data_IF_387611332234
#
_entry.id   IF_387611332234
#
_cell.length_a   1.000
_cell.length_b   1.000
_cell.length_c   1.000
_cell.angle_alpha   90.00
_cell.angle_beta   90.00
_cell.angle_gamma   90.00
#
_symmetry.space_group_name_H-M   'P 1'
#
loop_
_entity.id
_entity.type
_entity.pdbx_description
1 polymer ?
#
# COMPACT_ATOMS: atom_id res chain seq x y z
N UNK A 1 26.23 8.13 20.12
CA UNK A 1 25.60 6.42 19.79
C UNK A 1 25.19 7.20 18.51
N UNK A 2 25.09 6.66 17.73
CA UNK A 2 24.59 6.32 16.39
C UNK A 2 22.91 5.81 16.47
N UNK A 3 21.96 5.96 16.61
CA UNK A 3 20.16 5.41 16.33
C UNK A 3 20.38 4.70 15.64
N UNK A 4 19.93 3.22 15.82
CA UNK A 4 19.44 2.75 14.70
C UNK A 4 18.67 3.11 13.88
N UNK A 5 18.84 3.09 12.25
CA UNK A 5 17.20 3.37 11.74
C UNK A 5 15.89 3.15 11.88
N UNK A 6 14.97 3.92 11.38
CA UNK A 6 14.08 3.58 11.72
C UNK A 6 13.61 2.10 10.99
N UNK A 7 12.80 1.24 11.04
CA UNK A 7 11.89 0.05 10.02
C UNK A 7 10.90 0.57 9.24
N UNK A 8 10.82 0.29 8.84
CA UNK A 8 9.01 0.42 7.71
C UNK A 8 8.94 -1.07 7.22
N UNK A 9 7.81 -1.50 7.61
CA UNK A 9 7.22 -3.09 7.23
C UNK A 9 6.17 -2.14 6.02
N UNK A 10 5.95 -2.86 4.71
CA UNK A 10 5.09 -3.03 3.54
C UNK A 10 4.42 -4.15 4.03
N UNK A 11 3.08 -4.20 4.16
CA UNK A 11 2.17 -5.34 3.97
C UNK A 11 1.27 -5.42 2.94
N UNK A 12 1.56 -6.34 2.30
CA UNK A 12 0.01 -6.05 1.27
C UNK A 12 -0.03 -7.22 0.55
N UNK A 13 -0.37 -7.26 -0.45
CA UNK A 13 -0.60 -8.20 -1.81
C UNK A 13 0.28 -8.06 -3.03
N UNK A 14 0.44 -8.30 -4.36
CA UNK A 14 0.64 -8.62 -5.58
C UNK A 14 1.45 -6.89 -5.57
N UNK A 15 1.16 -6.40 -5.56
CA UNK A 15 0.51 -4.99 -5.53
C UNK A 15 2.44 -4.60 -4.95
N UNK A 16 2.66 -4.88 -3.73
CA UNK A 16 3.58 -4.81 -2.24
C UNK A 16 4.68 -5.49 -2.91
N UNK A 17 4.18 -6.74 -3.54
CA UNK A 17 5.51 -7.55 -4.10
C UNK A 17 5.77 -7.47 -5.79
N UNK A 18 5.22 -6.10 -6.12
CA UNK A 18 5.90 -5.75 -7.36
C UNK A 18 6.19 -6.45 -8.58
N UNK A 19 4.57 -7.16 -8.76
CA UNK A 19 4.38 -8.13 -9.47
C UNK A 19 4.24 -7.43 -10.70
N UNK A 20 4.78 -7.45 -11.89
CA UNK A 20 4.54 -7.10 -13.16
C UNK A 20 5.59 -5.74 -13.73
N UNK A 21 6.43 -5.14 -12.54
CA UNK A 21 7.62 -4.46 -12.64
C UNK A 21 9.05 -5.60 -13.21
N UNK A 22 8.90 -5.37 -14.45
CA UNK A 22 10.46 -6.24 -14.89
C UNK A 22 11.17 -5.85 -14.77
N UNK A 23 11.29 -3.84 -14.36
CA UNK A 23 12.81 -3.27 -14.39
C UNK A 23 13.41 -2.95 -12.76
N UNK A 24 12.34 -2.20 -12.23
CA UNK A 24 12.66 -1.98 -11.46
C UNK A 24 11.98 -2.34 -10.10
N UNK A 25 11.38 -3.63 -10.00
CA UNK A 25 10.68 -4.89 -9.08
C UNK A 25 9.63 -4.28 -8.25
N UNK A 26 9.06 -3.26 -8.29
CA UNK A 26 7.79 -2.78 -7.66
C UNK A 26 8.04 -1.58 -7.22
N UNK A 27 7.35 -0.91 -6.82
CA UNK A 27 7.24 0.98 -5.89
C UNK A 27 7.62 0.78 -4.69
N UNK A 28 7.78 -0.81 -4.17
CA UNK A 28 7.98 -0.62 -2.65
C UNK A 28 10.05 -1.10 -2.79
N UNK A 29 10.12 -1.51 -3.82
CA UNK A 29 11.93 -1.81 -4.17
C UNK A 29 12.16 -0.68 -4.33
N UNK A 30 11.34 0.28 -5.89
CA UNK A 30 11.82 1.78 -5.75
C UNK A 30 11.97 2.56 -4.64
N UNK A 31 10.94 2.59 -3.51
CA UNK A 31 11.48 3.06 -2.48
C UNK A 31 12.42 2.90 -1.55
N UNK A 32 12.67 1.76 -1.41
CA UNK A 32 13.52 1.11 -0.33
C UNK A 32 15.15 1.56 -0.91
N UNK A 33 15.13 1.30 -2.35
CA UNK A 33 16.18 1.80 -3.00
C UNK A 33 16.77 2.88 -3.46
N UNK A 34 15.66 4.35 -3.40
CA UNK A 34 15.91 5.52 -2.53
C UNK A 34 16.71 5.69 -1.51
N UNK A 35 15.48 5.05 -1.02
CA UNK A 35 15.98 5.54 0.61
C UNK A 35 17.52 5.13 1.00
N UNK A 36 18.30 3.83 0.42
CA UNK A 36 19.11 3.66 1.03
C UNK A 36 20.44 3.92 0.70
N UNK A 37 20.04 5.36 -0.16
CA UNK A 37 20.84 6.07 -0.64
C UNK A 37 21.31 7.31 0.23
N UNK A 38 19.91 7.62 1.01
CA UNK A 38 19.96 8.65 2.00
C UNK A 38 20.28 8.10 3.55
N UNK A 39 21.76 8.46 4.40
CA UNK A 39 22.55 7.74 5.30
C UNK A 39 21.18 7.72 6.82
N UNK A 40 20.43 8.68 6.49
CA UNK A 40 19.27 8.92 7.82
C UNK A 40 17.87 8.67 7.98
N UNK A 41 18.22 7.43 6.78
CA UNK A 41 16.30 7.41 5.91
C UNK A 41 16.54 5.82 7.03
N UNK A 42 14.81 5.44 6.92
CA UNK A 42 14.37 4.24 7.26
C UNK A 42 14.67 2.83 6.51
N UNK A 43 14.87 1.98 7.05
CA UNK A 43 15.37 0.50 6.44
C UNK A 43 13.83 0.40 5.94
N UNK A 44 13.66 -0.27 4.84
CA UNK A 44 12.13 -1.16 3.98
C UNK A 44 12.37 -2.08 4.16
N UNK A 45 10.75 -2.94 4.81
CA UNK A 45 10.85 -4.31 4.57
C UNK A 45 9.78 -3.96 3.60
N UNK A 46 9.46 -4.77 1.98
CA UNK A 46 8.48 -5.36 1.25
C UNK A 46 7.99 -6.18 1.61
N UNK A 47 6.72 -6.75 2.19
CA UNK A 47 6.07 -8.08 2.45
C UNK A 47 5.03 -8.58 2.29
N UNK A 48 4.88 -8.51 0.41
CA UNK A 48 3.77 -8.82 -0.50
C UNK A 48 3.68 -9.99 -0.64
N UNK A 49 2.56 -10.17 -0.71
CA UNK A 49 1.57 -11.80 -1.42
C UNK A 49 1.04 -11.85 -2.24
N UNK A 50 1.23 -12.65 -2.98
CA UNK A 50 -0.29 -12.07 -4.71
C UNK A 50 -1.42 -13.13 -4.00
N UNK A 51 -2.27 -12.45 -4.16
CA UNK A 51 -3.57 -12.73 -3.99
C UNK A 51 -4.28 -12.55 -2.42
N UNK A 52 -3.30 -11.51 -2.02
CA UNK A 52 -3.88 -11.43 -0.14
C UNK A 52 -4.78 -10.77 -0.64
N UNK A 53 -5.84 -10.95 0.26
CA UNK A 53 -6.99 -10.42 0.95
C UNK A 53 -6.83 -9.65 2.10
N UNK A 54 -8.17 -9.08 2.83
CA UNK A 54 -7.80 -8.75 3.96
C UNK A 54 -7.71 -9.56 5.19
N UNK A 55 -8.09 -10.53 5.04
CA UNK A 55 -8.39 -12.02 5.83
C UNK A 55 -6.75 -12.71 6.19
N UNK A 56 -6.02 -12.74 5.21
CA UNK A 56 -5.00 -13.41 5.09
C UNK A 56 -4.05 -12.33 5.61
N UNK A 57 -3.59 -10.99 5.62
CA UNK A 57 -3.11 -10.09 5.64
C UNK A 57 -3.35 -10.29 8.08
N UNK A 58 -4.85 -10.20 7.93
CA UNK A 58 -4.80 -10.33 9.84
C UNK A 58 -4.41 -11.37 10.52
N UNK A 59 -4.29 -12.55 8.95
CA UNK A 59 -3.28 -13.97 9.97
C UNK A 59 -2.09 -13.98 10.13
N UNK A 60 -1.31 -13.09 9.31
CA UNK A 60 0.24 -13.19 9.15
C UNK A 60 0.35 -11.81 9.50
N UNK A 61 0.24 -10.75 9.79
CA UNK A 61 0.90 -9.30 9.72
C UNK A 61 1.57 -9.04 11.06
N UNK A 62 1.19 -9.51 12.06
CA UNK A 62 1.87 -9.36 13.42
C UNK A 62 3.12 -10.18 13.61
N UNK A 63 2.70 -11.42 13.43
CA UNK A 63 4.11 -12.59 13.37
C UNK A 63 5.37 -11.72 12.29
N UNK A 64 4.75 -11.86 10.97
CA UNK A 64 5.72 -11.13 10.60
C UNK A 64 6.65 -9.89 9.89
N UNK A 65 5.45 -8.50 11.28
CA UNK A 65 6.10 -7.44 11.26
C UNK A 65 7.18 -7.36 12.76
N UNK A 66 6.50 -8.52 14.05
CA UNK A 66 7.05 -8.49 14.85
C UNK A 66 8.75 -8.56 14.66
N UNK A 67 9.14 -9.58 13.69
CA UNK A 67 10.24 -10.59 13.74
C UNK A 67 11.28 -9.77 12.86
N UNK A 68 10.73 -8.34 12.33
CA UNK A 68 11.65 -7.38 11.04
C UNK A 68 12.56 -6.44 12.44
N UNK A 69 12.31 -6.37 13.73
CA UNK A 69 12.94 -5.40 14.71
C UNK A 69 14.27 -6.60 14.28
N UNK A 70 15.34 -5.29 14.21
CA UNK A 70 16.86 -5.69 14.05
C UNK A 70 17.70 -5.79 15.44
N UNK A 71 17.22 -5.25 16.06
CA UNK A 71 17.63 -5.27 17.70
C UNK A 71 16.94 -6.19 18.42
N UNK A 72 17.63 -7.04 19.28
CA UNK A 72 16.90 -7.73 20.27
C UNK A 72 15.38 -7.26 21.13
N UNK A 73 14.13 -7.54 21.17
CA UNK A 73 13.36 -6.93 21.72
C UNK A 73 12.56 -5.26 21.23
N UNK A 74 13.42 -5.27 20.33
CA UNK A 74 12.61 -3.89 19.17
C UNK A 74 11.88 -4.26 18.51
N UNK A 75 10.90 -3.63 18.00
CA UNK A 75 10.03 -3.84 16.97
C UNK A 75 9.62 -2.93 15.80
N UNK A 76 9.67 -3.10 14.58
CA UNK A 76 9.61 -2.05 13.47
C UNK A 76 9.04 -0.66 13.89
N UNK A 77 9.32 0.33 13.47
CA UNK A 77 8.63 1.52 14.13
C UNK A 77 7.39 2.31 13.13
N UNK A 78 7.11 1.70 12.15
CA UNK A 78 6.03 2.19 11.23
C UNK A 78 5.65 0.94 10.15
N UNK A 79 4.09 1.07 9.96
CA UNK A 79 4.10 -0.26 8.95
C UNK A 79 3.11 0.50 7.69
N UNK A 80 3.14 0.05 6.68
CA UNK A 80 2.58 0.73 5.43
C UNK A 80 1.58 -0.23 5.18
N UNK A 81 0.52 -0.19 5.43
CA UNK A 81 -0.86 -1.53 4.58
C UNK A 81 -1.12 -1.15 3.17
N UNK A 82 -0.99 -1.94 2.37
CA UNK A 82 -1.72 -1.93 0.69
C UNK A 82 -2.35 -3.38 0.44
N UNK A 83 -3.68 -2.96 0.50
CA UNK A 83 -4.36 -4.60 0.66
C UNK A 83 -5.62 -4.01 0.51
N UNK A 84 -6.92 -4.62 -0.54
CA UNK A 84 -8.39 -4.90 -0.63
C UNK A 84 -8.62 -4.85 -2.38
N UNK A 85 -7.86 -4.63 -2.97
CA UNK A 85 -7.83 -5.44 -4.81
C UNK A 85 -8.66 -6.54 -4.79
N UNK A 86 -8.07 -7.14 -4.29
CA UNK A 86 -8.59 -8.68 -4.58
C UNK A 86 -9.71 -8.96 -3.42
N UNK A 87 -9.96 -8.40 -2.51
CA UNK A 87 -11.48 -8.54 -1.65
C UNK A 87 -12.34 -7.75 -2.42
N UNK A 88 -12.68 -6.84 -3.66
CA UNK A 88 -13.01 -6.14 -4.53
C UNK A 88 -13.71 -7.26 -5.49
N UNK A 89 -13.12 -8.19 -5.79
CA UNK A 89 -13.37 -9.03 -7.08
C UNK A 89 -14.88 -9.74 -6.59
N UNK A 90 -15.95 -9.88 -7.54
CA UNK A 90 -16.82 -11.30 -7.80
C UNK A 90 -16.50 -12.37 -8.44
N UNK A 91 -17.02 -13.18 -7.65
CA UNK A 91 -16.56 -14.99 -8.20
C UNK A 91 -17.38 -15.34 -9.13
N UNK A 92 -17.27 -15.97 -9.96
CA UNK A 92 -17.72 -16.96 -11.46
C UNK A 92 -18.37 -15.81 -12.18
N UNK A 93 -18.82 -14.60 -12.14
CA UNK A 93 -19.85 -13.52 -12.96
C UNK A 93 -19.40 -11.90 -12.88
N UNK A 94 -19.78 -11.43 -13.16
CA UNK A 94 -20.00 -9.94 -13.17
C UNK A 94 -20.75 -9.68 -11.99
N UNK A 95 -21.73 -9.92 -12.29
CA UNK A 95 -22.67 -10.13 -10.73
C UNK A 95 -22.95 -10.70 -9.86
N UNK A 96 -21.40 -11.31 -9.53
CA UNK A 96 -21.41 -12.70 -8.55
C UNK A 96 -21.03 -11.82 -6.84
N UNK A 97 -20.71 -12.78 -6.16
CA UNK A 97 -20.93 -12.47 -4.87
C UNK A 97 -19.34 -12.47 -4.61
N UNK A 98 -18.75 -11.23 -3.93
CA UNK A 98 -17.56 -11.18 -3.03
C UNK A 98 -17.50 -11.85 -2.43
N UNK A 99 -16.08 -12.51 -1.86
CA UNK A 99 -15.55 -13.06 -0.77
C UNK A 99 -16.12 -12.62 0.69
N UNK A 100 -15.87 -11.14 0.40
CA UNK A 100 -16.35 -10.21 1.52
C UNK A 100 -16.96 -8.94 0.97
N UNK A 101 -17.98 -8.17 1.53
CA UNK A 101 -18.71 -7.32 0.75
C UNK A 101 -17.93 -6.44 1.42
N UNK A 102 -18.72 -5.22 1.07
CA UNK A 102 -17.39 -3.83 1.03
C UNK A 102 -17.64 -3.51 2.54
N UNK A 103 -19.20 -3.90 3.13
CA UNK A 103 -19.20 -3.35 4.71
C UNK A 103 -18.73 -4.36 5.71
N UNK A 104 -18.15 -5.42 5.18
CA UNK A 104 -17.28 -6.61 5.96
C UNK A 104 -16.23 -6.59 6.16
N UNK A 105 -15.40 -5.99 4.38
CA UNK A 105 -14.29 -5.26 4.58
C UNK A 105 -14.08 -4.11 5.24
N UNK A 106 -14.79 -3.15 5.38
CA UNK A 106 -13.79 -1.95 6.15
C UNK A 106 -14.49 -2.47 7.79
N UNK A 107 -15.47 -3.20 8.04
CA UNK A 107 -15.51 -3.82 9.62
C UNK A 107 -13.87 -4.63 9.65
N UNK A 108 -13.53 -5.54 9.21
CA UNK A 108 -12.48 -6.15 9.15
C UNK A 108 -11.33 -5.45 9.62
N UNK A 109 -11.39 -4.20 8.40
CA UNK A 109 -10.05 -3.39 8.36
C UNK A 109 -10.42 -2.37 9.49
N UNK A 110 -10.74 -1.65 9.95
CA UNK A 110 -11.06 -1.18 11.17
C UNK A 110 -10.48 -2.28 12.48
N UNK A 111 -11.10 -3.36 12.72
CA UNK A 111 -10.49 -4.64 13.31
C UNK A 111 -9.19 -4.73 13.27
N UNK A 112 -8.50 -4.72 12.15
CA UNK A 112 -6.92 -5.04 11.89
C UNK A 112 -6.12 -3.81 12.20
N UNK A 113 -6.44 -2.41 11.96
CA UNK A 113 -6.11 -1.43 11.94
C UNK A 113 -5.91 -0.95 13.76
N UNK A 114 -7.11 -1.20 14.50
CA UNK A 114 -7.43 -1.15 15.52
C UNK A 114 -6.48 -1.97 16.54
N UNK A 115 -6.15 -3.31 16.15
CA UNK A 115 -5.20 -4.05 16.70
C UNK A 115 -3.25 -3.67 15.89
N UNK A 116 -2.96 -3.05 15.02
CA UNK A 116 -1.97 -2.35 14.86
C UNK A 116 -1.67 -1.20 15.41
N UNK A 117 -2.59 -0.57 15.18
CA UNK A 117 -2.09 1.18 15.58
C UNK A 117 -1.28 1.19 17.28
N UNK A 118 -1.65 0.28 18.36
CA UNK A 118 -0.96 0.17 19.90
C UNK A 118 -0.01 -0.01 19.96
N UNK A 119 0.64 -0.90 18.78
CA UNK A 119 1.85 -1.32 18.35
C UNK A 119 2.90 -0.75 17.72
N UNK A 120 2.33 -0.04 16.72
CA UNK A 120 3.51 0.53 15.67
C UNK A 120 2.69 1.97 14.52
N UNK A 121 3.17 2.76 14.01
CA UNK A 121 2.52 3.75 13.57
C UNK A 121 2.40 3.28 12.02
N UNK A 122 1.10 3.43 12.09
CA UNK A 122 0.23 3.06 10.82
C UNK A 122 -0.21 3.86 9.77
N UNK A 123 0.41 3.60 8.31
CA UNK A 123 -0.26 4.29 7.32
C UNK A 123 -0.87 3.34 6.25
N UNK A 124 -1.94 4.03 5.25
CA UNK A 124 -2.11 3.23 4.41
C UNK A 124 -2.70 3.60 3.32
N UNK A 125 -2.85 2.79 2.10
CA UNK A 125 -2.43 3.04 0.86
C UNK A 125 -3.81 2.69 -0.15
N UNK A 126 -3.93 3.13 -1.06
CA UNK A 126 -5.23 2.97 -1.65
C UNK A 126 -4.73 2.01 -2.94
N UNK A 127 -6.01 1.74 -4.03
CA UNK A 127 -5.90 0.67 -4.89
C UNK A 127 -5.83 0.88 -5.94
N UNK A 128 -5.32 0.32 -6.87
CA UNK A 128 -4.73 0.73 -8.17
C UNK A 128 -6.82 0.23 -9.27
N UNK A 129 -6.32 0.98 -10.93
CA UNK A 129 -7.20 0.94 -11.51
C UNK A 129 -7.12 -0.64 -12.08
N UNK A 130 -8.14 -0.76 -13.20
CA UNK A 130 -8.19 -1.92 -13.47
C UNK A 130 -8.47 -2.16 -15.16
N UNK A 131 -8.54 -2.94 -15.81
CA UNK A 131 -8.80 -3.00 -17.41
C UNK A 131 -10.28 -4.17 -17.23
N UNK A 132 -11.54 -3.68 -17.08
CA UNK A 132 -12.44 -4.39 -17.23
C UNK A 132 -12.70 -4.92 -18.46
N UNK A 133 -11.84 -4.93 -19.75
CA UNK A 133 -12.22 -5.17 -21.01
C UNK A 133 -11.68 -6.65 -20.91
N UNK A 134 -10.82 -6.99 -20.26
CA UNK A 134 -9.72 -8.47 -19.81
C UNK A 134 -10.51 -9.34 -19.01
N UNK A 135 -11.65 -8.74 -18.09
CA UNK A 135 -12.24 -9.59 -17.48
C UNK A 135 -12.92 -11.14 -17.90
N UNK A 136 -13.06 -12.33 -16.97
CA UNK A 136 -12.61 -12.46 -16.17
C UNK A 136 -11.15 -12.82 -15.74
N UNK A 137 -10.13 -12.15 -14.74
CA UNK A 137 -8.93 -12.91 -13.89
C UNK A 137 -9.27 -14.01 -13.70
N UNK A 138 -7.83 -14.90 -14.05
CA UNK A 138 -8.09 -16.58 -13.80
C UNK A 138 -9.11 -17.13 -14.07
N UNK A 139 -10.19 -17.14 -15.06
CA UNK A 139 -11.29 -17.19 -15.53
C UNK A 139 -12.15 -17.48 -14.52
N UNK A 140 -12.56 -16.86 -13.77
CA UNK A 140 -13.25 -16.65 -12.08
C UNK A 140 -13.40 -15.14 -11.77
N UNK A 141 -12.20 -14.16 -11.15
CA UNK A 141 -12.20 -13.45 -11.06
C UNK A 141 -12.53 -11.94 -11.81
N UNK A 142 -14.02 -11.32 -11.35
CA UNK A 142 -14.47 -10.01 -12.07
C UNK A 142 -14.28 -8.52 -11.19
N UNK A 143 -12.86 -8.34 -11.52
CA UNK A 143 -13.10 -6.84 -11.03
C UNK A 143 -13.83 -5.79 -11.74
N UNK A 144 -13.87 -4.71 -11.15
CA UNK A 144 -14.65 -3.31 -11.86
C UNK A 144 -14.50 -2.28 -11.10
N UNK A 145 -13.58 -1.23 -11.94
CA UNK A 145 -13.48 0.02 -11.50
C UNK A 145 -14.23 0.69 -10.26
N UNK A 146 -15.53 0.32 -10.88
CA UNK A 146 -16.80 0.91 -9.34
C UNK A 146 -16.80 -0.13 -8.28
N UNK A 147 -16.65 -1.26 -7.96
CA UNK A 147 -16.59 -1.91 -6.91
C UNK A 147 -14.93 -1.79 -6.51
N UNK A 148 -14.22 -1.39 -7.40
CA UNK A 148 -12.23 -1.00 -6.51
C UNK A 148 -12.90 0.62 -5.80
N UNK A 149 -13.15 1.41 -6.26
CA UNK A 149 -13.61 2.60 -6.16
C UNK A 149 -14.79 2.76 -4.62
N UNK A 150 -15.76 1.56 -4.70
CA UNK A 150 -16.36 1.28 -3.61
C UNK A 150 -15.57 0.76 -2.09
N UNK A 151 -15.10 -0.41 -2.69
CA UNK A 151 -13.74 -0.67 -1.51
C UNK A 151 -12.41 0.36 -0.94
N UNK A 152 -12.03 1.25 -1.82
CA UNK A 152 -11.33 2.26 -1.68
C UNK A 152 -11.86 3.29 -0.62
N UNK A 153 -13.41 3.49 -1.04
CA UNK A 153 -13.92 4.44 -0.24
C UNK A 153 -14.13 4.11 1.40
N UNK A 154 -14.58 2.29 1.39
CA UNK A 154 -14.45 2.06 2.74
C UNK A 154 -13.09 1.78 3.24
N UNK A 155 -11.93 1.62 2.64
CA UNK A 155 -10.36 2.12 3.42
C UNK A 155 -10.27 3.16 3.78
N UNK A 156 -11.13 4.56 2.99
CA UNK A 156 -10.43 5.97 3.45
C UNK A 156 -11.16 5.84 4.85
N UNK A 157 -12.96 5.46 4.83
CA UNK A 157 -13.97 5.50 6.55
C UNK A 157 -12.93 4.69 7.24
N UNK A 158 -12.30 3.64 6.85
CA UNK A 158 -12.06 2.61 8.14
C UNK A 158 -10.96 3.97 8.94
N UNK A 159 -9.95 4.36 7.94
CA UNK A 159 -8.82 4.53 7.96
C UNK A 159 -9.05 6.51 9.20
N UNK A 160 -10.24 6.68 8.49
CA UNK A 160 -10.55 8.06 9.58
C UNK A 160 -10.98 7.61 10.77
N UNK A 161 -11.43 6.13 11.36
CA UNK A 161 -12.37 5.98 11.96
C UNK A 161 -11.31 5.91 13.58
N UNK A 162 -10.22 5.35 12.76
CA UNK A 162 -8.90 4.91 13.56
C UNK A 162 -7.87 5.91 13.27
N UNK A 163 -8.29 7.32 13.35
CA UNK A 163 -7.30 8.01 12.77
C UNK A 163 -5.67 7.87 11.93
N UNK A 164 -5.81 7.10 10.84
CA UNK A 164 -4.91 6.64 10.27
C UNK A 164 -4.70 7.35 9.14
N UNK A 165 -3.29 7.61 8.47
CA UNK A 165 -3.23 8.72 7.56
C UNK A 165 -3.40 7.93 6.16
N UNK A 166 -4.41 8.32 5.17
CA UNK A 166 -4.81 7.42 4.07
C UNK A 166 -4.25 7.92 2.89
N UNK A 167 -3.16 7.36 1.65
CA UNK A 167 -3.44 7.64 0.86
C UNK A 167 -4.10 7.40 -0.67
N UNK A 168 -5.26 8.01 -1.17
CA UNK A 168 -6.13 7.67 -2.18
C UNK A 168 -5.25 7.29 -3.12
N UNK A 169 -5.59 6.08 -4.07
CA UNK A 169 -4.64 6.12 -5.53
C UNK A 169 -5.87 5.52 -6.38
N UNK A 170 -6.93 5.40 -6.39
CA UNK A 170 -7.63 4.96 -7.41
C UNK A 170 -7.82 5.86 -8.59
N UNK A 171 -9.11 6.40 -8.08
CA UNK A 171 -9.40 7.61 -8.87
C UNK A 171 -8.19 8.41 -9.55
N UNK A 172 -7.25 9.68 -8.43
CA UNK A 172 -5.83 9.64 -9.23
C UNK A 172 -5.68 9.14 -10.48
N UNK A 173 -5.26 7.73 -10.61
CA UNK A 173 -4.86 6.75 -11.46
C UNK A 173 -5.77 6.94 -12.77
N UNK A 174 -7.05 6.77 -12.37
CA UNK A 174 -8.21 6.63 -13.65
C UNK A 174 -8.30 7.89 -13.94
N UNK A 175 -7.36 8.76 -13.63
CA UNK A 175 -7.79 10.02 -14.51
C UNK A 175 -6.43 10.52 -15.30
N UNK A 176 -5.55 9.98 -15.13
CA UNK A 176 -4.00 9.55 -15.96
C UNK A 176 -4.71 9.15 -17.36
N UNK A 177 -4.20 10.07 -18.64
CA UNK A 177 -4.84 9.50 -19.64
C UNK A 177 -4.59 8.32 -19.99
N UNK A 178 -3.04 7.96 -19.83
CA UNK A 178 -2.33 6.64 -20.05
C UNK A 178 -2.55 5.43 -19.34
N UNK A 179 -3.11 5.85 -18.01
CA UNK A 179 -3.43 4.50 -17.12
C UNK A 179 -3.46 2.87 -17.57
N UNK A 180 -4.20 2.94 -18.31
CA UNK A 180 -4.58 1.45 -19.72
C UNK A 180 -3.28 1.23 -20.09
N UNK A 181 -1.99 1.81 -20.20
CA UNK A 181 -0.80 1.28 -20.47
C UNK A 181 0.12 1.00 -19.78
N UNK A 182 -0.25 0.91 -18.45
CA UNK A 182 0.23 0.74 -17.32
C UNK A 182 0.14 -0.38 -16.80
N UNK A 183 -1.05 -1.38 -17.22
CA UNK A 183 -1.48 -2.87 -16.85
C UNK A 183 -0.86 -3.75 -17.34
N UNK A 184 -0.67 -4.50 -16.90
CA UNK A 184 0.25 -5.93 -17.68
C UNK A 184 -1.04 -6.41 -18.06
N UNK A 185 -1.05 -7.21 -19.01
CA UNK A 185 -2.29 -8.01 -20.05
C UNK A 185 -3.46 -8.45 -19.64
N UNK A 186 -3.10 -9.21 -17.73
CA UNK A 186 -4.16 -9.24 -16.99
C UNK A 186 -4.84 -8.93 -16.54
N UNK A 187 -4.74 -7.52 -16.65
CA UNK A 187 -5.81 -6.11 -16.79
C UNK A 187 -5.61 -5.47 -14.90
N UNK A 188 -5.17 -6.48 -14.20
CA UNK A 188 -4.80 -5.93 -13.22
C UNK A 188 -3.47 -5.25 -12.83
N UNK A 189 -2.27 -6.20 -12.77
CA UNK A 189 -1.07 -5.91 -12.44
C UNK A 189 -0.31 -4.77 -12.80
N UNK A 190 0.24 -3.63 -12.39
CA UNK A 190 1.06 -2.72 -13.20
C UNK A 190 2.17 -3.12 -13.59
N UNK A 191 2.31 -2.42 -14.36
CA UNK A 191 4.02 -2.59 -15.05
C UNK A 191 4.84 -1.67 -14.45
N UNK A 192 6.25 -1.50 -14.74
CA UNK A 192 6.98 -0.54 -14.83
C UNK A 192 6.68 0.79 -14.43
N UNK A 193 5.96 1.64 -15.60
CA UNK A 193 5.49 2.62 -15.83
C UNK A 193 4.48 2.69 -14.43
N UNK A 194 3.49 1.90 -14.29
CA UNK A 194 2.31 2.08 -13.27
C UNK A 194 3.22 2.17 -11.71
N UNK A 195 3.96 1.10 -11.15
CA UNK A 195 5.08 0.86 -10.24
C UNK A 195 5.69 2.40 -10.10
N UNK A 196 6.01 2.62 -11.09
CA UNK A 196 6.49 4.23 -10.91
C UNK A 196 6.17 5.62 -10.53
N UNK A 197 4.43 5.36 -10.77
CA UNK A 197 3.67 6.24 -10.41
C UNK A 197 3.20 6.29 -9.64
N UNK A 198 3.39 4.94 -8.85
CA UNK A 198 2.92 5.22 -7.49
C UNK A 198 3.63 5.34 -6.58
N UNK A 199 5.48 4.77 -6.70
CA UNK A 199 6.45 5.91 -6.13
C UNK A 199 6.65 6.99 -6.23
N UNK A 200 6.64 7.95 -6.97
CA UNK A 200 6.17 9.31 -7.11
C UNK A 200 5.28 9.78 -5.94
N UNK A 201 3.87 8.98 -5.99
CA UNK A 201 3.30 9.64 -5.03
C UNK A 201 3.43 9.31 -3.89
N UNK A 202 3.82 8.29 -3.09
CA UNK A 202 4.78 8.23 -1.62
C UNK A 202 5.81 9.16 -2.17
N UNK A 203 6.67 9.57 -2.54
CA UNK A 203 7.80 10.70 -2.75
C UNK A 203 7.04 12.40 -2.29
N UNK A 204 5.69 12.40 -2.55
CA UNK A 204 5.07 13.44 -2.59
C UNK A 204 3.94 13.24 -1.29
N UNK A 205 3.89 11.83 -0.59
CA UNK A 205 3.06 12.16 0.62
C UNK A 205 3.34 12.39 1.94
N UNK A 206 2.89 13.44 2.48
CA UNK A 206 3.34 14.06 3.86
C UNK A 206 3.05 12.94 4.87
N UNK A 207 2.46 12.27 4.94
CA UNK A 207 2.64 11.74 6.29
C UNK A 207 3.95 10.19 6.12
N UNK A 208 3.78 10.06 4.83
CA UNK A 208 5.56 9.04 4.98
C UNK A 208 6.48 9.77 5.10
N UNK A 209 6.42 11.21 4.80
CA UNK A 209 8.04 11.68 4.94
C UNK A 209 8.22 12.55 6.24
N UNK A 210 7.05 12.70 6.72
CA UNK A 210 7.10 13.32 8.26
C UNK A 210 7.57 11.66 9.39
N UNK A 211 7.11 10.79 9.18
CA UNK A 211 7.34 9.69 9.56
C UNK A 211 8.65 8.95 9.13
N UNK A 212 9.04 9.79 7.95
CA UNK A 212 10.73 9.12 7.65
C UNK A 212 11.64 10.00 8.19
N UNK A 213 11.61 11.12 8.94
CA UNK A 213 12.13 12.29 9.31
C UNK A 213 12.55 13.21 8.69
N UNK A 214 12.25 13.48 7.10
CA UNK A 214 12.64 14.36 5.68
C UNK A 214 11.90 15.68 6.08
N UNK A 215 11.07 15.34 7.18
CA UNK A 215 10.68 17.24 6.87
C UNK A 215 11.26 18.71 7.97
N UNK A 216 12.90 18.00 8.48
CA UNK A 216 13.29 18.58 9.41
C UNK A 216 14.47 19.59 8.46
N UNK A 217 14.07 20.73 7.53
CA UNK A 217 15.00 21.44 7.17
C UNK A 217 14.73 22.50 6.58
N UNK A 218 13.66 23.02 7.05
CA UNK A 218 12.88 24.31 5.98
C UNK A 218 12.61 25.69 7.32
N UNK A 219 13.41 25.61 8.31
CA UNK A 219 13.53 26.68 9.07
C UNK A 219 15.29 27.04 8.77
N UNK A 220 15.85 27.81 8.01
CA UNK A 220 16.96 28.67 7.89
C UNK A 220 16.31 29.66 7.67
N UNK A 221 16.24 30.41 8.92
CA UNK A 221 16.41 31.74 9.23
C UNK A 221 17.23 32.73 8.34
N UNK A 222 16.17 33.73 7.83
CA UNK A 222 16.94 35.04 7.13
C UNK A 222 17.99 35.65 7.73
N UNK A 223 19.58 35.28 7.06
CA UNK A 223 20.60 36.11 7.62
C UNK A 223 19.90 36.87 7.20
N UNK A 224 20.01 38.53 7.92
CA UNK A 224 20.16 39.78 7.75
C UNK A 224 22.06 40.02 8.07
N UNK A 225 22.28 40.81 6.75
CA UNK A 225 23.52 41.25 6.79
C UNK A 225 23.47 41.76 4.97
#
# INVERSE_FOLDING_TARGET
>A
MTTAPRQLVVIGDSSVYGWGDQEGGGWCERLRRQWMTIPSAPVVYGLGVRGDGLERIAQRWQQEWGCRGELRRQQPDGLLLSVGLNDSARVGRPDGRQQLSADAFRFGLEQLLTSMTPVTQVMVMGLGVVDEAVMPFADCLWYSNQEVAVHEAQLEEACLEVDVPFLSLHRAMGMEPDWLTWLEPDGIHLNSRGHQWIHQRLQDWKPILNWAGFEQDHQLTPMMS
#
